data_IF_309978811193
#
_entry.id   IF_309978811193
#
_cell.length_a   1.000
_cell.length_b   1.000
_cell.length_c   1.000
_cell.angle_alpha   90.00
_cell.angle_beta   90.00
_cell.angle_gamma   90.00
#
_symmetry.space_group_name_H-M   'P 1'
#
loop_
_entity.id
_entity.type
_entity.pdbx_description
1 polymer ?
#
# COMPACT_ATOMS: atom_id res chain seq x y z
N UNK A 1 10.11 25.49 -10.45
CA UNK A 1 11.03 24.72 -9.93
C UNK A 1 12.50 25.15 -9.33
N UNK A 2 12.17 24.77 -8.16
CA UNK A 2 13.38 25.11 -7.04
C UNK A 2 14.33 24.08 -7.03
N UNK A 3 15.45 24.47 -6.93
CA UNK A 3 16.80 23.56 -6.86
C UNK A 3 17.02 23.17 -5.39
N UNK A 4 17.05 21.86 -4.91
CA UNK A 4 17.10 21.37 -3.98
C UNK A 4 18.41 21.94 -3.21
N UNK A 5 19.41 22.63 -3.23
CA UNK A 5 20.01 23.55 -2.37
C UNK A 5 19.41 24.98 -1.82
N UNK A 6 18.58 25.34 -2.42
CA UNK A 6 18.22 26.50 -2.31
C UNK A 6 16.45 26.13 -1.75
N UNK A 7 15.44 24.99 -1.49
CA UNK A 7 15.02 24.49 -0.77
C UNK A 7 15.44 24.11 0.64
N UNK A 8 16.57 23.60 0.89
CA UNK A 8 17.21 23.36 1.51
C UNK A 8 18.07 24.44 2.73
N UNK A 9 18.46 25.67 2.07
CA UNK A 9 18.74 27.24 2.73
C UNK A 9 17.72 27.29 2.94
N UNK A 10 16.36 27.36 2.75
CA UNK A 10 15.16 28.23 2.97
C UNK A 10 14.80 27.56 4.18
N UNK A 11 14.80 25.55 4.43
CA UNK A 11 14.48 25.55 5.81
C UNK A 11 15.26 25.49 7.01
N UNK A 12 16.31 25.87 6.93
CA UNK A 12 17.39 26.13 7.73
C UNK A 12 17.20 27.78 8.15
N UNK A 13 16.96 28.56 7.15
CA UNK A 13 16.38 30.11 7.42
C UNK A 13 15.65 30.29 8.07
N UNK A 14 14.15 29.24 8.05
CA UNK A 14 12.69 29.47 8.96
C UNK A 14 12.76 28.60 10.29
N UNK A 15 14.27 28.42 11.21
CA UNK A 15 14.36 28.41 12.16
C UNK A 15 13.93 26.18 12.16
N UNK A 16 13.87 25.92 11.27
CA UNK A 16 14.15 24.52 11.21
C UNK A 16 14.60 23.48 12.14
N UNK A 17 13.40 23.61 13.35
CA UNK A 17 13.81 22.71 13.98
C UNK A 17 12.65 21.11 13.27
N UNK A 18 13.89 20.42 13.44
CA UNK A 18 13.63 18.66 12.92
C UNK A 18 12.61 18.79 14.24
N UNK A 19 11.38 18.87 13.69
CA UNK A 19 10.34 18.51 14.64
C UNK A 19 10.23 17.10 14.43
N UNK A 20 10.63 16.41 15.79
CA UNK A 20 10.67 14.78 15.87
C UNK A 20 9.25 14.73 16.58
N UNK A 21 7.97 15.17 15.87
CA UNK A 21 6.95 14.88 15.98
C UNK A 21 6.82 13.26 16.00
N UNK A 22 6.97 12.56 17.31
CA UNK A 22 7.16 10.90 17.22
C UNK A 22 6.08 10.20 16.18
N UNK A 23 6.83 9.90 15.40
CA UNK A 23 5.80 9.39 13.89
C UNK A 23 5.06 8.24 14.51
N UNK A 24 3.72 8.15 15.08
CA UNK A 24 2.97 7.48 15.99
C UNK A 24 3.01 6.51 14.56
N UNK A 25 3.76 5.03 14.68
CA UNK A 25 4.05 3.64 13.67
C UNK A 25 2.74 3.56 13.04
N UNK A 26 1.43 3.58 14.10
CA UNK A 26 0.62 2.35 13.91
C UNK A 26 -0.84 3.17 13.60
N UNK A 27 -0.92 5.04 13.16
CA UNK A 27 -1.61 6.00 13.17
C UNK A 27 -1.92 6.44 11.73
N UNK A 28 -2.59 6.82 11.51
CA UNK A 28 -2.17 7.95 9.81
C UNK A 28 -2.55 7.17 8.94
N UNK A 29 -3.51 6.40 9.25
CA UNK A 29 -4.48 5.58 7.95
C UNK A 29 -3.98 4.05 7.56
N UNK A 30 -2.92 3.46 8.40
CA UNK A 30 -2.39 2.40 8.25
C UNK A 30 -3.36 1.47 8.71
N UNK A 31 -4.35 1.74 10.16
CA UNK A 31 -4.86 0.35 10.20
C UNK A 31 -6.18 1.30 10.51
N UNK A 32 -7.13 0.01 10.21
CA UNK A 32 -8.83 0.69 10.20
C UNK A 32 -9.27 0.13 10.99
N UNK A 33 -10.56 0.50 11.44
CA UNK A 33 -11.67 0.33 12.81
C UNK A 33 -12.25 -0.67 12.17
N UNK A 34 -12.24 -1.77 12.50
CA UNK A 34 -13.47 -3.17 11.76
C UNK A 34 -14.78 -2.93 12.26
N UNK A 35 -15.48 -2.09 13.07
CA UNK A 35 -17.05 -1.94 13.51
C UNK A 35 -16.97 -0.15 12.56
N UNK A 36 -16.38 0.61 12.23
CA UNK A 36 -16.90 1.40 11.62
C UNK A 36 -16.26 1.69 10.62
N UNK A 37 -15.43 1.08 9.97
CA UNK A 37 -14.24 1.81 9.00
C UNK A 37 -13.33 2.81 8.96
N UNK A 38 -13.51 4.12 10.05
CA UNK A 38 -12.88 4.87 10.47
C UNK A 38 -11.50 4.80 10.44
N UNK A 39 -10.59 5.53 10.25
CA UNK A 39 -9.13 5.51 10.52
C UNK A 39 -8.51 5.05 12.44
N UNK A 40 -7.69 4.45 12.40
CA UNK A 40 -6.93 3.99 13.85
C UNK A 40 -5.95 5.46 14.06
N UNK A 41 -6.01 6.02 14.87
CA UNK A 41 -4.91 7.41 15.62
C UNK A 41 -4.28 6.75 17.29
N UNK A 42 -3.26 7.32 17.11
CA UNK A 42 -2.44 7.57 17.85
C UNK A 42 -2.40 8.63 19.01
N UNK A 43 -2.50 8.59 20.24
CA UNK A 43 -2.33 9.60 21.64
C UNK A 43 -0.92 8.83 22.20
N UNK A 44 0.31 10.06 22.93
CA UNK A 44 0.65 9.67 23.85
C UNK A 44 0.51 10.58 24.97
N UNK A 45 0.84 9.40 26.12
CA UNK A 45 0.35 9.97 27.44
C UNK A 45 1.68 9.52 28.46
N UNK A 46 1.42 10.90 28.76
CA UNK A 46 2.98 10.66 29.93
C UNK A 46 2.24 10.16 31.68
N UNK A 47 2.40 8.99 31.78
CA UNK A 47 2.12 8.85 33.05
C UNK A 47 2.93 9.24 34.56
N UNK A 48 1.67 10.03 35.35
CA UNK A 48 2.27 10.87 36.78
C UNK A 48 2.30 10.02 37.88
N UNK A 49 2.94 9.53 38.79
CA UNK A 49 4.12 10.30 38.87
C UNK A 49 5.68 9.75 38.16
N UNK A 50 5.06 8.82 37.49
CA UNK A 50 6.71 8.37 37.04
C UNK A 50 7.48 8.88 35.79
N UNK A 51 6.88 9.96 35.19
CA UNK A 51 7.01 10.67 33.97
C UNK A 51 7.29 9.63 32.42
N UNK A 52 6.44 8.78 32.41
CA UNK A 52 6.99 8.03 31.69
C UNK A 52 5.96 7.71 30.76
N UNK A 53 6.23 8.12 29.29
CA UNK A 53 5.29 7.96 28.32
C UNK A 53 4.73 6.88 27.56
N UNK A 54 3.87 6.66 27.16
CA UNK A 54 3.28 5.89 26.85
C UNK A 54 1.99 5.75 25.38
N UNK A 55 2.65 5.46 24.47
CA UNK A 55 1.64 5.39 23.06
C UNK A 55 0.78 4.26 22.96
N UNK A 56 -0.60 5.09 22.61
CA UNK A 56 -1.68 3.84 22.72
C UNK A 56 -2.95 4.64 21.17
N UNK A 57 -2.99 3.58 20.78
CA UNK A 57 -3.70 3.66 19.28
C UNK A 57 -5.41 3.17 19.75
N UNK A 58 -6.42 3.90 18.82
CA UNK A 58 -7.69 4.27 19.55
C UNK A 58 -8.27 4.40 17.85
N UNK A 59 -9.72 4.30 17.51
CA UNK A 59 -10.46 4.69 16.68
C UNK A 59 -10.26 5.82 17.13
N UNK A 60 -10.58 6.71 15.81
CA UNK A 60 -10.83 8.13 15.83
C UNK A 60 -12.09 8.52 16.11
N UNK A 61 -13.36 7.46 16.19
CA UNK A 61 -14.52 7.46 16.89
C UNK A 61 -14.36 7.07 18.19
N UNK A 62 -14.03 6.94 18.75
CA UNK A 62 -13.63 5.90 19.60
C UNK A 62 -14.82 6.87 21.11
N UNK A 63 -14.95 7.61 20.98
CA UNK A 63 -15.95 8.97 21.67
C UNK A 63 -17.10 8.45 21.41
N UNK A 64 -18.22 8.12 20.23
CA UNK A 64 -18.88 7.92 19.35
C UNK A 64 -19.85 7.03 20.44
N UNK A 65 -21.74 7.24 20.34
CA UNK A 65 -22.39 6.56 21.07
C UNK A 65 -22.53 5.31 20.21
N UNK A 66 -22.78 4.16 21.11
CA UNK A 66 -22.60 2.45 20.79
C UNK A 66 -21.12 1.96 20.12
N UNK A 67 -20.23 3.26 20.21
CA UNK A 67 -18.48 2.53 19.50
C UNK A 67 -18.03 2.21 20.69
N UNK A 68 -17.44 0.84 20.28
CA UNK A 68 -16.73 0.03 20.95
C UNK A 68 -15.06 0.67 21.89
N UNK A 69 -14.96 0.47 23.32
CA UNK A 69 -13.93 1.39 23.94
C UNK A 69 -12.77 0.56 24.23
N UNK A 70 -12.17 0.44 22.62
CA UNK A 70 -11.15 -0.40 22.77
C UNK A 70 -9.77 0.57 22.59
N UNK A 71 -8.51 0.83 23.39
CA UNK A 71 -7.57 1.22 22.87
C UNK A 71 -6.24 0.33 23.80
N UNK A 72 -5.29 0.06 22.51
CA UNK A 72 -4.07 -0.65 22.41
C UNK A 72 -2.79 0.02 22.56
N UNK A 73 -2.41 -0.45 23.43
CA UNK A 73 -0.58 0.48 23.23
C UNK A 73 -0.08 -0.04 22.58
N UNK A 74 1.01 0.78 21.54
CA UNK A 74 2.26 0.06 20.83
C UNK A 74 2.56 -1.37 20.92
N UNK A 75 2.98 -1.62 22.40
CA UNK A 75 3.60 -2.95 22.70
C UNK A 75 2.55 -4.21 22.37
N UNK A 76 1.10 -3.92 22.72
CA UNK A 76 0.71 -4.56 22.19
C UNK A 76 -0.06 -4.78 20.75
N UNK A 77 0.41 -3.87 20.08
CA UNK A 77 0.13 -3.86 18.78
C UNK A 77 1.15 -4.94 17.71
N UNK A 78 2.72 -3.74 18.12
CA UNK A 78 3.88 -5.34 18.14
C UNK A 78 3.91 -6.43 18.52
N UNK A 79 3.28 -6.97 19.97
CA UNK A 79 3.38 -8.35 19.80
C UNK A 79 2.61 -8.89 18.99
N UNK A 80 1.38 -8.21 18.04
CA UNK A 80 1.05 -8.93 17.51
C UNK A 80 1.70 -9.03 15.87
N UNK A 81 2.20 -7.65 15.79
CA UNK A 81 2.57 -7.92 14.55
C UNK A 81 4.21 -9.04 14.03
N UNK A 82 4.58 -9.30 15.52
CA UNK A 82 5.58 -10.11 15.64
C UNK A 82 5.19 -11.48 15.41
N UNK A 83 3.96 -11.97 15.64
CA UNK A 83 3.29 -13.06 15.64
C UNK A 83 3.09 -13.01 14.26
N UNK A 84 2.53 -12.31 13.38
CA UNK A 84 3.10 -12.14 12.20
C UNK A 84 4.01 -12.70 10.97
N UNK A 85 4.92 -12.17 11.54
CA UNK A 85 6.39 -12.65 10.80
C UNK A 85 6.85 -13.78 11.60
N UNK A 86 6.42 -14.08 12.76
CA UNK A 86 7.02 -16.00 13.25
C UNK A 86 6.37 -16.54 12.34
N UNK A 87 4.94 -16.41 11.23
CA UNK A 87 4.20 -17.49 10.98
C UNK A 87 4.82 -17.41 9.58
N UNK A 88 5.54 -15.66 8.65
CA UNK A 88 6.03 -16.08 7.99
C UNK A 88 7.66 -16.10 7.58
N UNK A 89 8.38 -16.40 9.00
CA UNK A 89 9.16 -16.85 8.86
C UNK A 89 9.61 -18.25 8.11
N UNK A 90 11.09 -18.00 7.24
CA UNK A 90 11.31 -19.43 6.77
C UNK A 90 12.40 -20.20 6.81
N UNK A 91 12.66 -21.46 7.22
CA UNK A 91 13.88 -21.71 7.35
C UNK A 91 14.70 -21.60 6.31
N UNK A 92 16.15 -21.12 6.48
CA UNK A 92 17.67 -20.87 5.69
C UNK A 92 17.24 -21.27 4.14
N UNK A 93 16.97 -22.76 4.75
CA UNK A 93 17.00 -23.72 3.09
C UNK A 93 15.99 -22.87 1.74
N UNK A 94 15.18 -22.55 2.58
CA UNK A 94 13.93 -22.22 1.61
C UNK A 94 14.07 -20.54 1.35
N UNK A 95 14.73 -19.48 1.88
CA UNK A 95 14.70 -18.19 1.94
C UNK A 95 15.47 -17.92 0.83
N UNK A 96 16.33 -18.63 0.24
CA UNK A 96 17.26 -18.67 -1.13
C UNK A 96 16.00 -19.04 -2.35
N UNK A 97 15.35 -19.63 -2.18
CA UNK A 97 14.36 -20.99 -3.30
C UNK A 97 13.07 -19.36 -3.05
N UNK A 98 12.46 -18.62 -2.24
CA UNK A 98 11.34 -18.01 -2.18
C UNK A 98 11.93 -16.47 -2.68
N UNK A 99 12.61 -16.00 -2.21
CA UNK A 99 13.81 -15.18 -2.99
C UNK A 99 13.40 -14.91 -4.73
N UNK A 100 14.00 -16.27 -4.91
CA UNK A 100 13.93 -16.65 -6.62
C UNK A 100 12.72 -16.35 -6.99
N UNK A 101 11.27 -17.03 -5.99
CA UNK A 101 10.03 -16.73 -6.88
C UNK A 101 9.60 -15.13 -6.60
N UNK A 102 9.83 -14.69 -5.22
CA UNK A 102 9.79 -13.55 -5.54
C UNK A 102 10.24 -12.56 -6.47
N UNK A 103 11.62 -12.39 -7.12
CA UNK A 103 12.07 -12.26 -8.15
C UNK A 103 11.43 -12.27 -9.47
N UNK A 104 10.70 -13.72 -9.57
CA UNK A 104 10.30 -14.26 -10.63
C UNK A 104 8.44 -13.50 -10.58
N UNK A 105 8.06 -13.53 -9.64
CA UNK A 105 6.85 -13.06 -9.60
C UNK A 105 6.75 -11.10 -9.50
N UNK A 106 7.83 -10.84 -9.25
CA UNK A 106 7.87 -8.83 -9.45
C UNK A 106 8.28 -8.92 -10.92
N UNK A 107 9.09 -9.90 -11.80
CA UNK A 107 9.22 -9.10 -13.17
C UNK A 107 7.69 -9.47 -13.94
N UNK A 108 6.95 -10.68 -13.38
CA UNK A 108 5.88 -10.79 -14.00
C UNK A 108 4.91 -10.15 -14.16
N UNK A 109 4.84 -9.56 -12.60
CA UNK A 109 3.93 -8.32 -12.12
C UNK A 109 4.04 -7.20 -12.87
N UNK A 110 5.05 -6.70 -13.01
CA UNK A 110 5.70 -5.85 -13.77
C UNK A 110 4.94 -5.57 -15.77
N UNK A 111 5.54 -6.91 -15.61
CA UNK A 111 4.98 -7.04 -17.14
C UNK A 111 3.68 -7.00 -17.92
N UNK A 112 2.67 -7.56 -16.69
CA UNK A 112 1.24 -7.75 -16.35
C UNK A 112 1.03 -5.69 -16.78
N UNK A 113 1.59 -4.99 -15.82
CA UNK A 113 1.18 -4.27 -15.59
C UNK A 113 2.06 -3.26 -17.16
N UNK A 114 2.77 -3.07 -17.43
CA UNK A 114 3.42 -2.73 -19.07
C UNK A 114 1.85 -3.14 -19.84
N UNK A 115 1.65 -4.43 -20.15
CA UNK A 115 1.09 -4.72 -21.00
C UNK A 115 -0.90 -4.35 -20.54
N UNK A 116 -1.08 -4.25 -19.52
CA UNK A 116 -2.30 -3.17 -19.18
C UNK A 116 -2.55 -1.83 -19.35
N UNK A 117 -1.42 -1.06 -19.12
CA UNK A 117 -0.56 -0.05 -19.55
C UNK A 117 -0.67 0.21 -21.10
N UNK A 118 -0.22 -0.93 -21.99
CA UNK A 118 0.01 -0.50 -23.37
C UNK A 118 -1.42 -0.79 -23.75
N UNK A 119 -2.32 -1.56 -23.31
CA UNK A 119 -4.02 -1.59 -23.60
C UNK A 119 -4.65 -0.75 -23.45
N UNK A 120 -4.24 -0.10 -22.26
CA UNK A 120 -5.09 1.07 -21.72
C UNK A 120 -4.79 2.34 -22.87
N UNK A 121 -3.40 2.91 -23.53
CA UNK A 121 -3.23 3.30 -24.24
C UNK A 121 -3.39 3.39 -25.58
N UNK A 122 -3.94 1.98 -26.18
CA UNK A 122 -4.77 1.76 -27.70
C UNK A 122 -6.00 2.03 -27.21
N UNK A 123 -6.47 1.98 -26.39
CA UNK A 123 -7.85 2.00 -26.67
C UNK A 123 -8.13 3.83 -26.19
N UNK A 124 -7.14 4.45 -25.81
CA UNK A 124 -7.17 5.83 -25.44
C UNK A 124 -6.95 6.21 -27.14
N UNK A 125 -5.87 5.45 -28.01
CA UNK A 125 -5.34 6.32 -29.29
C UNK A 125 -6.87 6.10 -30.61
N UNK A 126 -7.49 4.61 -29.88
CA UNK A 126 -8.87 4.32 -30.71
C UNK A 126 -10.20 4.83 -30.29
N UNK A 127 -10.45 5.96 -28.88
CA UNK A 127 -11.36 6.03 -29.37
C UNK A 127 -10.74 7.80 -29.38
N UNK A 128 -9.82 8.86 -29.60
CA UNK A 128 -9.39 9.59 -30.42
C UNK A 128 -9.68 9.57 -31.57
N UNK A 129 -9.19 8.47 -32.18
CA UNK A 129 -9.22 8.18 -34.04
C UNK A 129 -10.82 8.21 -34.01
N UNK A 130 -11.71 7.49 -33.47
CA UNK A 130 -12.77 7.37 -33.81
C UNK A 130 -13.57 9.03 -33.38
N UNK A 131 -13.51 9.81 -32.46
CA UNK A 131 -13.73 11.48 -32.37
C UNK A 131 -13.13 12.30 -33.59
N UNK A 132 -12.48 12.01 -33.85
CA UNK A 132 -11.81 12.82 -35.20
C UNK A 132 -12.39 12.40 -36.15
N UNK A 133 -12.76 10.72 -36.14
CA UNK A 133 -13.65 10.40 -37.86
C UNK A 133 -14.79 10.92 -37.55
N UNK A 134 -15.39 11.21 -36.20
CA UNK A 134 -16.99 11.19 -36.31
C UNK A 134 -16.81 13.24 -36.45
N UNK A 135 -15.71 13.86 -36.35
CA UNK A 135 -16.11 15.41 -36.85
C UNK A 135 -15.98 15.63 -37.95
N UNK A 136 -14.80 14.44 -39.07
CA UNK A 136 -15.13 14.82 -40.09
C UNK A 136 -16.41 14.08 -40.54
N UNK A 137 -17.05 13.04 -40.13
CA UNK A 137 -18.15 13.06 -40.81
C UNK A 137 -19.38 13.84 -40.78
N UNK A 138 -19.21 14.60 -39.31
CA UNK A 138 -19.96 16.17 -38.89
C UNK A 138 -19.73 17.46 -40.52
N UNK A 139 -18.53 17.75 -40.71
CA UNK A 139 -18.18 18.77 -41.16
C UNK A 139 -18.34 18.58 -42.86
N UNK A 140 -18.53 17.09 -43.25
CA UNK A 140 -19.02 16.70 -44.22
C UNK A 140 -20.37 16.99 -44.33
N UNK A 141 -21.11 17.70 -43.52
CA UNK A 141 -22.49 16.81 -43.05
C UNK A 141 -23.36 15.59 -43.56
N UNK A 142 -22.88 14.87 -43.48
CA UNK A 142 -23.03 13.34 -43.35
C UNK A 142 -23.94 12.95 -42.05
N UNK A 143 -23.73 13.65 -41.52
CA UNK A 143 -24.41 13.11 -40.11
C UNK A 143 -24.98 14.33 -39.07
N UNK A 144 -26.26 14.92 -39.07
CA UNK A 144 -27.10 15.13 -38.10
C UNK A 144 -26.22 16.09 -36.97
N UNK A 145 -26.54 17.31 -36.70
CA UNK A 145 -26.12 17.82 -34.84
C UNK A 145 -26.62 16.97 -34.02
N UNK A 146 -27.83 16.26 -33.86
CA UNK A 146 -28.14 15.46 -32.47
C UNK A 146 -27.56 14.24 -32.36
N UNK A 147 -27.03 13.77 -33.70
CA UNK A 147 -26.33 12.23 -33.56
C UNK A 147 -25.01 12.35 -33.49
N UNK A 148 -24.85 13.84 -33.39
CA UNK A 148 -23.05 14.21 -33.92
C UNK A 148 -22.82 14.22 -31.90
N UNK A 149 -23.76 14.87 -31.34
CA UNK A 149 -23.47 15.46 -30.28
C UNK A 149 -23.79 14.48 -29.08
N UNK A 150 -24.89 13.12 -29.48
CA UNK A 150 -24.91 12.27 -28.65
C UNK A 150 -23.86 11.27 -28.50
N UNK A 151 -22.78 11.05 -29.72
CA UNK A 151 -21.80 10.41 -29.75
C UNK A 151 -20.79 10.96 -29.55
N UNK A 152 -20.45 12.11 -29.30
CA UNK A 152 -19.39 12.99 -28.84
C UNK A 152 -19.31 12.99 -27.59
N UNK A 153 -20.78 12.63 -26.59
CA UNK A 153 -20.90 12.71 -25.26
C UNK A 153 -20.13 11.41 -24.71
N UNK A 154 -20.60 10.62 -25.44
CA UNK A 154 -20.07 9.08 -25.36
C UNK A 154 -18.73 8.59 -25.62
N UNK A 155 -18.12 9.19 -26.41
CA UNK A 155 -16.71 8.94 -26.94
C UNK A 155 -15.91 9.94 -25.67
N UNK A 156 -16.35 11.07 -25.87
CA UNK A 156 -16.19 12.14 -24.44
C UNK A 156 -15.86 11.48 -22.79
N UNK A 157 -17.22 10.90 -22.09
CA UNK A 157 -17.03 10.24 -21.12
C UNK A 157 -16.16 8.85 -21.35
N UNK A 158 -15.70 7.75 -22.23
CA UNK A 158 -15.08 6.96 -22.69
C UNK A 158 -13.75 7.52 -21.79
N UNK A 159 -13.51 8.49 -23.28
CA UNK A 159 -11.68 9.21 -22.97
C UNK A 159 -11.51 9.67 -21.48
N UNK A 160 -12.44 10.52 -20.84
CA UNK A 160 -12.26 10.28 -19.19
C UNK A 160 -12.39 9.54 -18.56
N UNK A 161 -12.72 8.25 -18.27
CA UNK A 161 -12.95 6.96 -18.11
C UNK A 161 -11.42 6.41 -17.85
N UNK A 162 -11.37 5.91 -19.27
CA UNK A 162 -9.67 5.50 -19.32
C UNK A 162 -8.76 6.45 -19.42
N UNK A 163 -8.71 7.62 -19.02
CA UNK A 163 -7.80 8.88 -18.90
C UNK A 163 -7.63 8.26 -16.87
N UNK A 164 -8.78 8.20 -16.39
CA UNK A 164 -8.87 7.83 -15.20
C UNK A 164 -8.37 6.73 -14.25
N UNK A 165 -8.49 5.91 -15.35
CA UNK A 165 -7.79 4.33 -14.79
C UNK A 165 -6.58 4.33 -15.55
N UNK A 166 -6.07 5.16 -16.47
CA UNK A 166 -4.18 5.48 -16.70
C UNK A 166 -3.41 6.35 -15.29
N UNK A 167 -4.45 6.96 -14.93
CA UNK A 167 -3.71 8.14 -13.83
C UNK A 167 -3.91 7.34 -12.64
N UNK A 168 -4.85 6.29 -12.11
CA UNK A 168 -5.14 5.10 -10.73
C UNK A 168 -3.46 4.30 -10.98
N UNK A 169 -3.30 3.62 -12.35
CA UNK A 169 -1.84 2.83 -12.24
C UNK A 169 -1.04 3.42 -12.13
N UNK A 170 -0.73 4.47 -12.56
CA UNK A 170 1.04 5.00 -12.14
C UNK A 170 1.25 5.89 -10.94
N UNK A 171 -0.03 5.23 -10.08
CA UNK A 171 0.85 5.75 -8.69
C UNK A 171 1.01 5.01 -7.69
N UNK A 172 1.66 3.18 -8.07
CA UNK A 172 1.35 2.57 -6.90
C UNK A 172 1.79 1.12 -7.65
N UNK A 173 2.78 0.77 -8.58
CA UNK A 173 2.83 -0.41 -8.72
C UNK A 173 4.74 -1.01 -9.19
N UNK A 174 5.40 0.02 -9.63
CA UNK A 174 6.84 0.16 -10.35
C UNK A 174 7.55 -0.26 -8.26
N UNK A 175 7.05 0.40 -7.74
CA UNK A 175 8.19 0.04 -6.18
C UNK A 175 8.09 -1.19 -5.92
N UNK A 176 7.00 -2.19 -6.02
CA UNK A 176 7.30 -3.08 -4.94
C UNK A 176 7.69 -4.40 -4.85
N UNK A 177 8.70 -4.54 -6.04
CA UNK A 177 9.04 -5.80 -6.69
C UNK A 177 10.75 -5.96 -5.11
N UNK A 178 11.62 -4.86 -6.01
CA UNK A 178 12.57 -4.34 -5.08
C UNK A 178 12.07 -4.13 -3.93
N UNK A 179 11.52 -3.53 -3.18
CA UNK A 179 10.79 -3.48 -2.10
C UNK A 179 10.31 -4.75 -1.26
N UNK A 180 9.78 -5.61 -1.99
CA UNK A 180 9.52 -7.07 -1.53
C UNK A 180 10.23 -7.85 -0.96
N UNK A 181 11.63 -7.80 -1.79
CA UNK A 181 12.49 -8.54 -1.20
C UNK A 181 13.58 -7.90 -0.39
N UNK A 182 13.51 -6.51 -0.32
CA UNK A 182 14.27 -5.68 0.98
C UNK A 182 13.04 -6.15 2.37
N UNK A 183 11.94 -6.31 2.36
CA UNK A 183 11.28 -6.15 3.19
C UNK A 183 10.93 -8.22 3.79
N UNK A 184 11.12 -8.82 2.36
CA UNK A 184 11.01 -10.51 3.33
C UNK A 184 12.80 -10.12 4.42
N UNK A 185 13.86 -9.60 3.86
CA UNK A 185 14.95 -10.22 4.37
C UNK A 185 14.48 -9.53 5.79
N UNK A 186 13.78 -8.17 6.22
CA UNK A 186 13.55 -7.48 7.37
C UNK A 186 12.31 -8.50 8.13
N UNK A 187 11.16 -9.23 7.10
CA UNK A 187 10.63 -9.88 7.91
C UNK A 187 11.42 -11.40 8.45
N UNK A 188 12.76 -11.50 7.87
CA UNK A 188 13.40 -12.95 8.74
C UNK A 188 14.31 -12.26 9.57
N UNK A 189 14.63 -11.31 10.02
CA UNK A 189 15.36 -10.67 10.99
C UNK A 189 14.76 -11.18 12.45
N UNK A 190 15.65 -10.93 13.32
CA UNK A 190 15.41 -11.29 14.82
C UNK A 190 14.22 -10.07 15.44
N UNK A 191 13.37 -10.37 16.19
CA UNK A 191 12.29 -9.52 16.89
C UNK A 191 13.06 -8.21 17.61
N UNK A 192 14.27 -8.64 17.91
CA UNK A 192 14.97 -7.82 18.88
C UNK A 192 15.00 -6.43 17.49
N UNK A 193 15.78 -6.50 16.10
CA UNK A 193 15.69 -5.81 15.62
C UNK A 193 14.13 -5.09 15.15
N UNK A 194 13.07 -5.64 15.17
CA UNK A 194 12.08 -4.80 14.74
C UNK A 194 11.76 -4.09 16.41
N UNK A 195 11.36 -4.34 17.35
CA UNK A 195 11.46 -3.38 18.60
C UNK A 195 12.38 -1.97 18.72
N UNK A 196 13.61 -2.45 17.93
CA UNK A 196 14.51 -1.04 18.01
C UNK A 196 14.20 -0.50 16.74
N UNK A 197 13.54 -0.75 15.52
CA UNK A 197 13.66 -0.03 14.43
C UNK A 197 12.83 1.14 14.35
N UNK A 198 13.11 2.17 13.75
CA UNK A 198 12.50 3.64 13.52
C UNK A 198 11.07 3.49 13.02
N UNK A 199 10.03 4.31 13.62
CA UNK A 199 8.76 3.95 13.20
C UNK A 199 8.38 4.24 11.73
N UNK A 200 9.13 4.56 11.02
CA UNK A 200 9.21 4.99 9.53
C UNK A 200 9.23 3.86 8.84
N UNK A 201 10.30 2.83 9.06
CA UNK A 201 10.61 1.56 9.12
C UNK A 201 10.21 0.74 8.87
N UNK A 202 9.63 0.76 10.16
CA UNK A 202 8.19 -0.14 10.49
C UNK A 202 6.71 -0.04 9.77
N UNK A 203 6.82 1.02 9.69
CA UNK A 203 5.57 1.51 9.32
C UNK A 203 5.62 1.53 7.55
N UNK A 204 6.66 1.20 6.81
CA UNK A 204 7.49 1.03 5.08
C UNK A 204 6.79 -0.10 4.63
N UNK A 205 7.92 -1.05 5.94
CA UNK A 205 7.33 -2.79 6.25
C UNK A 205 5.86 -3.41 6.57
N UNK A 206 5.32 -2.52 7.01
CA UNK A 206 3.68 -3.32 7.46
C UNK A 206 3.03 -2.37 5.78
N UNK A 207 3.36 -1.14 5.26
CA UNK A 207 2.37 -1.11 3.96
C UNK A 207 3.13 -1.95 2.59
N UNK A 208 4.45 -2.74 2.78
CA UNK A 208 4.20 -3.37 1.89
C UNK A 208 4.49 -5.21 1.28
N UNK A 209 3.99 -5.63 3.13
CA UNK A 209 3.76 -6.78 3.65
C UNK A 209 2.24 -6.90 3.49
N UNK A 210 1.57 -6.11 3.97
CA UNK A 210 0.07 -5.92 3.97
C UNK A 210 -0.79 -5.16 3.51
N UNK A 211 -1.63 -5.72 2.58
CA UNK A 211 -2.84 -5.01 1.72
C UNK A 211 -3.74 -3.91 2.89
N UNK A 212 -4.14 -4.80 3.97
CA UNK A 212 -4.95 -3.79 4.84
C UNK A 212 -4.42 -4.37 6.27
N UNK A 213 -4.95 -3.24 7.20
CA UNK A 213 -4.85 -3.34 8.77
C UNK A 213 -6.47 -3.58 8.98
N UNK A 214 -6.90 -4.24 9.65
CA UNK A 214 -7.97 -3.83 10.40
C UNK A 214 -8.04 -4.09 12.00
N UNK A 215 -8.85 -3.38 12.71
CA UNK A 215 -8.57 -3.91 14.45
C UNK A 215 -9.94 -4.33 14.44
N UNK A 216 -10.31 -5.59 14.67
CA UNK A 216 -11.46 -6.11 15.31
C UNK A 216 -11.63 -6.80 16.81
N UNK A 217 -12.49 -5.96 17.55
CA UNK A 217 -11.89 -6.08 18.97
C UNK A 217 -10.34 -5.39 19.34
N UNK A 218 -9.63 -6.42 20.08
CA UNK A 218 -8.26 -6.02 20.70
C UNK A 218 -7.21 -6.77 19.55
N UNK A 219 -7.60 -7.00 18.27
CA UNK A 219 -6.98 -7.46 17.36
C UNK A 219 -6.51 -7.31 16.01
N UNK A 220 -5.15 -7.33 15.88
CA UNK A 220 -5.25 -6.11 14.29
C UNK A 220 -5.27 -7.76 13.30
N UNK A 221 -5.97 -7.75 12.41
CA UNK A 221 -6.57 -8.46 11.40
C UNK A 221 -5.38 -8.21 10.41
N UNK A 222 -5.05 -9.13 9.81
CA UNK A 222 -3.76 -8.66 8.91
C UNK A 222 -4.26 -9.28 7.52
N UNK A 223 -4.53 -8.65 6.65
CA UNK A 223 -4.57 -9.32 5.00
C UNK A 223 -3.35 -8.82 4.51
N UNK A 224 -3.07 -9.70 3.75
CA UNK A 224 -1.76 -9.75 3.71
C UNK A 224 -1.51 -10.10 1.85
N UNK A 225 -0.45 -9.18 1.25
CA UNK A 225 -0.09 -8.80 -0.17
C UNK A 225 0.11 -10.33 -0.57
N UNK A 226 -0.03 -10.71 -1.77
CA UNK A 226 0.78 -11.75 -2.66
C UNK A 226 2.41 -11.59 -2.95
N UNK A 227 3.06 -11.66 -2.58
CA UNK A 227 3.08 -13.62 -2.24
C UNK A 227 3.55 -13.85 -0.88
N UNK A 228 3.23 -13.17 0.18
CA UNK A 228 3.44 -13.37 1.64
C UNK A 228 2.06 -13.89 1.74
N UNK A 229 1.10 -13.71 2.03
CA UNK A 229 -0.03 -14.64 1.63
C UNK A 229 0.01 -15.99 1.56
N UNK A 230 0.78 -16.67 0.73
CA UNK A 230 0.92 -18.03 0.62
C UNK A 230 1.46 -18.61 1.88
N UNK A 231 2.88 -17.76 2.37
CA UNK A 231 3.65 -18.01 3.54
C UNK A 231 3.10 -18.25 4.90
N UNK A 232 1.86 -17.38 4.86
CA UNK A 232 0.93 -17.06 5.84
C UNK A 232 -0.19 -18.25 6.62
N UNK A 233 -0.12 -18.97 5.01
CA UNK A 233 -1.48 -19.63 4.60
C UNK A 233 -1.15 -21.50 4.87
N UNK A 234 0.77 -21.36 5.20
CA UNK A 234 1.56 -22.96 5.13
C UNK A 234 0.93 -23.46 4.25
N UNK A 235 1.14 -22.67 2.58
CA UNK A 235 1.01 -23.68 1.49
C UNK A 235 2.30 -23.66 1.32
N UNK A 236 3.81 -24.16 1.72
CA UNK A 236 4.76 -24.57 1.00
C UNK A 236 4.23 -25.89 0.12
N UNK A 237 5.01 -25.36 -1.23
CA UNK A 237 4.36 -26.88 -1.48
C UNK A 237 5.54 -28.34 -0.95
N UNK A 238 5.29 -29.30 -1.10
CA UNK A 238 5.86 -30.11 -0.19
C UNK A 238 6.75 -30.74 -1.29
N UNK A 239 7.91 -31.00 -0.70
CA UNK A 239 9.11 -30.94 -1.09
C UNK A 239 9.34 -32.09 -2.57
N UNK A 240 9.25 -31.73 -3.61
CA UNK A 240 9.57 -32.61 -4.78
C UNK A 240 10.87 -32.73 -5.07
N UNK A 241 11.41 -33.17 -4.21
CA UNK A 241 12.63 -34.13 -4.27
C UNK A 241 12.20 -35.74 -4.31
N UNK A 242 12.31 -35.81 -5.74
CA UNK A 242 12.24 -36.87 -6.68
C UNK A 242 13.19 -38.10 -5.85
N UNK A 243 12.21 -39.13 -5.52
CA UNK A 243 11.97 -40.19 -5.90
C UNK A 243 12.76 -40.58 -7.36
N UNK A 244 13.87 -41.20 -7.29
CA UNK A 244 14.76 -41.47 -8.93
C UNK A 244 15.30 -42.50 -7.96
N UNK A 245 14.86 -44.32 -7.95
CA UNK A 245 15.30 -45.47 -8.17
C UNK A 245 16.66 -45.34 -7.91
#
# INVERSE_FOLDING_TARGET
MVDRPTFERVQVLLGGKRYQNHTLTYAGGLITCGHCGAVITGETVTKKPSGREYVYYRCSRYTAEGHPRIRLTEREVDVQVLALFARIKLPDDLRHWFQQCLLAWSKQDRQQTIDETADLHRQLAQVKLQRDRLLNLRIMEEINPDTYAAKDTELRDRLANLELCLQAQGRGRDEHGDLAIKVFELSQAPADKWLTAESREKRQLLEIICLNLKLEGENVVFAMRKPFDVLASGLIPPDNRGDRI
#
